data_IF_920864243368
#
_entry.id   IF_920864243368
#
_cell.length_a   1.000
_cell.length_b   1.000
_cell.length_c   1.000
_cell.angle_alpha   90.00
_cell.angle_beta   90.00
_cell.angle_gamma   90.00
#
_symmetry.space_group_name_H-M   'P 1'
#
loop_
_entity.id
_entity.type
_entity.pdbx_description
1 polymer ?
#
# COMPACT_ATOMS: atom_id res chain seq x y z
N UNK A 1 0.40 15.73 -11.88
CA UNK A 1 0.38 14.66 -12.40
C UNK A 1 -1.23 14.07 -11.95
N UNK A 2 -2.49 13.72 -12.86
CA UNK A 2 -3.68 13.60 -12.32
C UNK A 2 -3.31 12.18 -11.54
N UNK A 3 -4.25 12.01 -10.31
CA UNK A 3 -4.64 10.25 -9.77
C UNK A 3 -4.66 9.39 -10.94
N UNK A 4 -5.51 9.61 -12.06
CA UNK A 4 -5.65 9.27 -12.72
C UNK A 4 -4.36 8.11 -13.74
N UNK A 5 -3.47 9.19 -14.09
CA UNK A 5 -1.69 9.17 -14.56
C UNK A 5 -1.34 8.30 -13.89
N UNK A 6 -1.09 8.56 -12.39
CA UNK A 6 -0.05 7.84 -11.41
C UNK A 6 -0.87 6.40 -11.27
N UNK A 7 -2.34 6.42 -11.24
CA UNK A 7 -2.65 4.96 -11.03
C UNK A 7 -2.61 4.30 -12.25
N UNK A 8 -2.73 4.78 -13.10
CA UNK A 8 -2.50 4.35 -14.94
C UNK A 8 -1.21 3.15 -14.28
N UNK A 9 -0.08 4.24 -13.82
CA UNK A 9 1.63 4.12 -13.91
C UNK A 9 1.41 2.88 -12.95
N UNK A 10 1.06 3.32 -11.81
CA UNK A 10 1.62 1.71 -10.92
C UNK A 10 0.75 0.55 -11.15
N UNK A 11 -0.54 0.75 -11.62
CA UNK A 11 -1.19 -0.34 -12.34
C UNK A 11 -0.25 -1.36 -13.33
N UNK A 12 0.35 -0.47 -14.24
CA UNK A 12 1.29 -1.16 -15.62
C UNK A 12 2.41 -1.62 -14.80
N UNK A 13 3.16 -0.57 -13.33
CA UNK A 13 4.81 -1.47 -13.08
C UNK A 13 3.90 -2.48 -11.91
N UNK A 14 3.02 -2.68 -11.58
CA UNK A 14 2.45 -3.71 -10.84
C UNK A 14 2.08 -5.04 -11.54
N UNK A 15 1.32 -4.91 -12.46
CA UNK A 15 0.56 -6.02 -12.62
C UNK A 15 1.07 -6.22 -14.37
N UNK A 16 1.51 -5.07 -15.18
CA UNK A 16 1.76 -5.09 -16.57
C UNK A 16 0.44 -5.91 -17.30
N UNK A 17 0.28 -6.70 -17.83
CA UNK A 17 -0.60 -7.38 -18.90
C UNK A 17 -2.38 -7.00 -18.44
N UNK A 18 -2.03 -7.35 -16.66
CA UNK A 18 -3.40 -6.77 -16.10
C UNK A 18 -3.44 -5.68 -15.67
N UNK A 19 -2.88 -4.50 -16.29
CA UNK A 19 -2.81 -2.97 -15.70
C UNK A 19 -4.28 -2.53 -15.65
N UNK A 20 -5.25 -2.84 -16.80
CA UNK A 20 -5.99 -1.95 -16.58
C UNK A 20 -7.05 -2.70 -15.83
N UNK A 21 -7.68 -3.70 -15.84
CA UNK A 21 -8.15 -4.52 -14.31
C UNK A 21 -8.04 -3.95 -12.80
N UNK A 22 -6.93 -4.16 -12.56
CA UNK A 22 -5.71 -3.54 -11.55
C UNK A 22 -6.64 -1.62 -11.35
N UNK A 23 -6.33 -1.21 -12.53
CA UNK A 23 -6.81 0.60 -12.53
C UNK A 23 -8.34 0.76 -12.26
N UNK A 24 -9.18 -0.30 -12.78
CA UNK A 24 -10.59 -0.49 -13.03
C UNK A 24 -10.89 -0.65 -11.18
N UNK A 25 -10.57 -1.76 -10.89
CA UNK A 25 -10.31 -2.77 -9.49
C UNK A 25 -10.09 -1.15 -8.58
N UNK A 26 -9.15 -0.27 -8.51
CA UNK A 26 -8.75 0.76 -7.82
C UNK A 26 -9.59 1.56 -7.80
N UNK A 27 -9.87 2.20 -8.94
CA UNK A 27 -11.00 3.24 -9.03
C UNK A 27 -12.49 2.95 -8.82
N UNK A 28 -12.85 1.62 -8.20
CA UNK A 28 -14.24 1.66 -8.13
C UNK A 28 -14.36 1.25 -6.52
N UNK A 29 -12.99 0.54 -5.75
CA UNK A 29 -13.11 0.11 -4.72
C UNK A 29 -12.08 0.49 -3.73
N UNK A 30 -11.49 1.88 -3.84
CA UNK A 30 -10.83 2.34 -2.79
C UNK A 30 -11.51 3.67 -2.59
N UNK A 31 -10.58 4.50 -1.47
CA UNK A 31 -11.29 5.72 -1.00
C UNK A 31 -10.11 6.45 -0.61
N UNK A 32 -10.19 7.52 -0.95
CA UNK A 32 -9.01 8.85 -0.54
C UNK A 32 -9.26 9.39 0.96
N UNK A 33 -8.16 9.51 1.76
CA UNK A 33 -8.16 9.45 3.27
C UNK A 33 -7.01 10.74 3.16
N UNK A 34 -6.95 11.71 2.48
CA UNK A 34 -6.38 12.65 2.74
C UNK A 34 -4.61 12.61 2.57
N UNK A 35 -4.34 11.52 1.81
CA UNK A 35 -3.28 11.30 1.39
C UNK A 35 -2.55 10.15 1.08
N UNK A 36 -3.72 9.05 0.80
CA UNK A 36 -3.58 7.65 0.45
C UNK A 36 -5.02 7.11 0.19
N UNK A 37 -5.13 6.31 -0.59
CA UNK A 37 -6.18 5.44 -0.93
C UNK A 37 -6.29 4.14 -0.14
N UNK A 38 -7.07 3.56 0.15
CA UNK A 38 -7.65 2.18 0.77
C UNK A 38 -8.38 1.31 0.22
N UNK A 39 -8.28 0.20 -0.16
CA UNK A 39 -9.54 -0.62 -0.50
C UNK A 39 -10.63 -0.74 0.53
N UNK A 40 -11.84 -0.52 0.03
CA UNK A 40 -13.09 -0.77 0.55
C UNK A 40 -13.09 -1.94 0.91
N UNK A 41 -14.47 -2.62 1.88
CA UNK A 41 -15.04 -3.26 1.92
C UNK A 41 -15.53 -4.12 1.03
N UNK A 42 -16.37 -3.39 -0.06
CA UNK A 42 -17.34 -4.07 -1.30
C UNK A 42 -16.86 -2.72 -2.38
N UNK A 43 -17.30 -3.94 -4.02
CA UNK A 43 -17.17 -2.67 -4.91
C UNK A 43 -18.17 -1.52 -4.95
N UNK A 44 -17.58 -0.21 -5.65
CA UNK A 44 -18.49 0.79 -5.93
C UNK A 44 -19.04 1.27 -7.37
N UNK A 45 -20.37 1.43 -7.56
CA UNK A 45 -20.71 1.84 -8.91
C UNK A 45 -19.95 3.77 -8.96
N UNK A 46 -19.82 4.44 -8.09
CA UNK A 46 -19.15 5.28 -8.25
C UNK A 46 -17.75 5.76 -7.94
N UNK A 47 -17.36 5.48 -9.35
CA UNK A 47 -15.30 5.96 -9.21
C UNK A 47 -14.98 7.14 -8.52
N UNK A 48 -13.78 7.00 -8.19
CA UNK A 48 -12.56 7.76 -7.47
C UNK A 48 -12.93 9.24 -8.17
N UNK A 49 -12.75 10.65 -7.89
CA UNK A 49 -12.69 11.37 -8.59
C UNK A 49 -10.92 11.63 -8.88
N UNK A 50 -10.93 11.82 -10.50
CA UNK A 50 -9.68 12.38 -10.53
C UNK A 50 -9.41 13.92 -10.20
N UNK A 51 -8.00 13.96 -10.14
CA UNK A 51 -7.80 15.18 -8.94
C UNK A 51 -6.05 15.59 -9.45
N UNK A 52 -5.73 16.55 -9.18
CA UNK A 52 -4.33 17.03 -9.61
C UNK A 52 -3.61 16.02 -7.93
N UNK A 53 -2.24 15.30 -8.34
CA UNK A 53 -2.03 14.50 -7.12
C UNK A 53 -0.45 15.13 -7.79
N UNK A 54 0.54 15.57 -6.83
CA UNK A 54 1.74 16.46 -6.87
C UNK A 54 3.26 15.76 -8.05
N UNK A 55 3.39 17.01 -8.93
CA UNK A 55 4.28 16.87 -10.21
C UNK A 55 5.52 15.79 -9.97
N UNK A 56 5.79 15.50 -8.91
CA UNK A 56 7.01 14.65 -8.88
C UNK A 56 7.89 13.83 -8.04
N UNK A 57 6.37 13.14 -7.91
CA UNK A 57 6.62 11.69 -7.65
C UNK A 57 7.74 10.38 -7.76
N UNK A 58 8.39 10.43 -7.51
CA UNK A 58 9.88 9.45 -8.07
C UNK A 58 9.12 7.59 -7.31
N UNK A 59 9.14 7.88 -6.12
CA UNK A 59 8.88 6.56 -5.51
C UNK A 59 7.47 6.79 -4.82
N UNK A 60 6.81 5.68 -4.83
CA UNK A 60 5.40 5.65 -3.95
C UNK A 60 5.18 3.98 -3.02
N UNK A 61 4.69 4.28 -1.97
CA UNK A 61 4.29 2.87 -1.36
C UNK A 61 3.01 2.73 -1.32
N UNK A 62 2.90 1.38 -2.01
CA UNK A 62 2.03 0.44 -1.56
C UNK A 62 2.11 -0.66 -0.39
N UNK A 63 0.85 -0.92 -0.17
CA UNK A 63 0.94 -1.64 1.05
C UNK A 63 -0.45 -2.73 1.28
N UNK A 64 -0.27 -4.07 1.32
CA UNK A 64 -1.21 -5.01 0.98
C UNK A 64 -1.99 -5.96 2.57
N UNK A 65 -2.68 -6.10 2.86
CA UNK A 65 -3.24 -6.96 3.76
C UNK A 65 -2.55 -8.67 4.13
N UNK A 66 -2.77 -9.25 2.20
CA UNK A 66 -1.89 -10.16 2.13
C UNK A 66 -1.04 -10.25 1.37
N UNK A 67 0.37 -11.14 0.66
CA UNK A 67 0.75 -11.43 -0.23
C UNK A 67 -0.40 -11.47 -1.17
N UNK A 68 0.17 -10.91 -2.53
CA UNK A 68 -0.85 -11.29 -4.31
C UNK A 68 -0.27 -10.95 -5.11
N UNK A 69 -0.33 -11.78 -5.96
CA UNK A 69 0.39 -11.76 -7.33
C UNK A 69 -0.01 -10.96 -8.56
N UNK A 70 0.11 -9.53 -8.83
CA UNK A 70 -0.62 -8.59 -9.64
C UNK A 70 0.03 -9.71 -10.98
N UNK A 71 0.57 -9.95 -11.05
CA UNK A 71 1.34 -10.53 -12.98
C UNK A 71 0.50 -11.30 -13.44
N UNK A 72 0.21 -12.62 -12.16
CA UNK A 72 -1.06 -13.99 -12.90
C UNK A 72 -1.91 -13.89 -12.18
N UNK A 73 -2.60 -12.86 -11.29
CA UNK A 73 -4.19 -12.66 -10.67
C UNK A 73 -4.72 -11.43 -10.81
N UNK A 74 -5.94 -11.80 -11.75
CA UNK A 74 -6.80 -10.19 -11.53
C UNK A 74 -8.01 -10.86 -10.51
N UNK A 75 -7.80 -11.82 -9.54
CA UNK A 75 -8.97 -12.22 -8.65
C UNK A 75 -9.04 -10.60 -7.20
N UNK A 76 -9.22 -9.81 -7.86
CA UNK A 76 -9.55 -8.61 -6.67
C UNK A 76 -10.74 -8.52 -5.82
N UNK A 77 -11.89 -9.34 -6.35
CA UNK A 77 -13.01 -9.29 -5.94
C UNK A 77 -13.41 -10.84 -5.54
N UNK A 78 -14.30 -11.49 -4.42
CA UNK A 78 -14.69 -12.39 -3.88
C UNK A 78 -15.92 -12.97 -5.05
N UNK A 79 -15.66 -14.33 -5.23
CA UNK A 79 -16.76 -15.09 -6.32
C UNK A 79 -18.03 -15.23 -5.42
N UNK A 80 -18.75 -15.11 -6.11
CA UNK A 80 -20.24 -15.69 -5.68
C UNK A 80 -21.62 -14.76 -5.82
N UNK A 81 -22.44 -14.83 -5.72
CA UNK A 81 -23.74 -14.58 -5.74
C UNK A 81 -24.47 -13.04 -5.01
N UNK A 82 -23.81 -12.26 -5.14
CA UNK A 82 -24.02 -11.09 -4.31
C UNK A 82 -25.05 -10.06 -4.38
N UNK A 83 -26.24 -10.35 -3.94
CA UNK A 83 -27.53 -9.05 -3.86
C UNK A 83 -27.18 -7.60 -3.75
N UNK A 84 -26.15 -7.28 -3.26
CA UNK A 84 -26.09 -5.77 -3.67
C UNK A 84 -24.72 -5.32 -3.87
N UNK A 85 -23.11 -5.93 -3.53
CA UNK A 85 -22.15 -5.51 -4.52
C UNK A 85 -21.50 -6.72 -3.72
N UNK A 86 -20.33 -6.87 -4.88
CA UNK A 86 -19.20 -7.94 -4.76
C UNK A 86 -17.98 -7.25 -3.67
N UNK A 87 -17.76 -8.39 -3.03
CA UNK A 87 -16.58 -8.28 -1.91
C UNK A 87 -15.18 -8.06 -2.47
N UNK A 88 -14.53 -6.94 -1.94
CA UNK A 88 -13.28 -7.04 -2.33
C UNK A 88 -12.02 -8.07 -1.79
N UNK A 89 -11.87 -8.99 -2.50
CA UNK A 89 -10.53 -9.93 -1.47
C UNK A 89 -9.21 -9.32 -1.40
N UNK A 90 -8.73 -8.47 -2.54
CA UNK A 90 -7.40 -7.49 -2.48
C UNK A 90 -7.64 -6.79 -1.25
N UNK A 91 -7.34 -6.40 -0.71
CA UNK A 91 -6.90 -5.09 0.34
C UNK A 91 -5.40 -4.31 0.09
N UNK A 92 -6.08 -3.31 -0.20
CA UNK A 92 -4.39 -2.77 -0.50
C UNK A 92 -4.51 -1.18 0.05
N UNK A 93 -3.40 -0.58 0.35
CA UNK A 93 -3.65 1.20 0.23
C UNK A 93 -2.28 1.10 -0.77
N UNK A 94 -2.40 2.84 -1.47
CA UNK A 94 -1.51 2.98 -1.91
C UNK A 94 -1.50 4.90 -1.76
N UNK A 95 -0.01 5.08 -1.07
CA UNK A 95 0.51 6.41 -1.06
C UNK A 95 0.87 7.26 -2.17
N UNK A 96 0.01 8.72 -1.78
CA UNK A 96 -0.47 9.85 -2.95
C UNK A 96 0.79 10.58 -2.89
N UNK A 97 1.75 10.41 -2.08
CA UNK A 97 3.24 11.25 -1.97
C UNK A 97 4.67 11.07 -2.32
N UNK A 98 5.43 11.47 -2.10
CA UNK A 98 6.93 11.11 -2.56
C UNK A 98 7.35 10.47 -1.25
N UNK A 99 7.63 9.10 -1.34
CA UNK A 99 8.68 8.18 -0.41
C UNK A 99 9.63 7.68 -1.13
N UNK A 100 10.48 8.94 -1.77
CA UNK A 100 11.99 8.50 -1.94
C UNK A 100 12.58 8.48 -0.74
N UNK A 101 12.50 9.32 -0.24
CA UNK A 101 13.15 9.65 1.45
C UNK A 101 13.10 8.19 2.57
N UNK A 102 13.86 7.51 3.00
CA UNK A 102 13.63 6.48 3.69
C UNK A 102 13.73 6.40 4.82
N UNK A 103 13.30 7.52 5.69
CA UNK A 103 12.87 7.52 6.93
C UNK A 103 11.75 7.85 6.76
N UNK A 104 11.15 8.49 5.60
CA UNK A 104 9.71 8.39 5.61
C UNK A 104 8.62 7.10 5.64
N UNK A 105 9.26 6.76 4.08
CA UNK A 105 9.42 5.13 3.99
C UNK A 105 8.91 4.16 4.92
N UNK A 106 10.32 4.02 5.99
CA UNK A 106 9.90 3.39 7.30
C UNK A 106 8.93 4.01 7.77
N UNK A 107 8.29 5.12 8.26
CA UNK A 107 7.60 6.03 8.92
C UNK A 107 6.16 4.97 8.60
N UNK A 108 5.87 5.40 6.91
CA UNK A 108 4.28 4.82 6.46
C UNK A 108 4.45 3.29 6.58
N UNK A 109 5.29 2.45 6.42
CA UNK A 109 5.50 1.10 6.58
C UNK A 109 5.21 0.85 7.81
N UNK A 110 5.78 0.87 8.71
CA UNK A 110 5.40 1.20 10.15
C UNK A 110 3.97 1.51 10.32
N UNK A 111 3.17 2.36 9.91
CA UNK A 111 2.04 2.95 10.09
C UNK A 111 0.91 1.75 9.61
N UNK A 112 1.25 1.79 8.61
CA UNK A 112 0.70 0.53 7.61
C UNK A 112 0.59 -0.83 8.16
N UNK A 113 1.44 -0.88 8.74
CA UNK A 113 1.76 -2.76 9.24
C UNK A 113 0.80 -2.29 10.69
N UNK A 114 0.10 -1.42 11.14
CA UNK A 114 -0.47 -1.14 12.96
C UNK A 114 -2.00 -1.26 12.68
N UNK A 115 -2.42 -0.83 11.44
CA UNK A 115 -3.52 -1.28 10.47
C UNK A 115 -3.80 -2.57 9.81
N UNK A 116 -3.02 -3.49 10.36
CA UNK A 116 -3.08 -5.03 9.21
C UNK A 116 -2.59 -4.88 7.56
N UNK A 117 -2.02 -3.86 7.46
CA UNK A 117 -1.39 -3.85 6.18
C UNK A 117 0.43 -4.04 5.38
N UNK A 118 0.61 -5.03 6.18
CA UNK A 118 1.91 -5.89 6.65
C UNK A 118 2.80 -6.24 5.88
N UNK A 119 2.27 -6.18 4.23
CA UNK A 119 3.67 -6.57 2.82
C UNK A 119 3.38 -5.47 2.08
N UNK A 120 4.64 -4.46 2.61
CA UNK A 120 5.16 -3.43 1.64
C UNK A 120 5.54 -3.68 0.36
N UNK A 121 5.46 -2.73 -0.22
CA UNK A 121 5.42 -3.04 -2.14
C UNK A 121 6.22 -1.31 -2.18
N UNK A 122 7.57 -1.75 -2.65
CA UNK A 122 8.03 0.07 -3.08
C UNK A 122 7.67 0.32 -4.55
N UNK A 123 7.12 1.46 -4.94
CA UNK A 123 7.23 1.25 -6.64
C UNK A 123 8.11 2.32 -6.82
N UNK A 124 8.80 2.16 -7.91
CA UNK A 124 10.16 3.59 -8.61
C UNK A 124 9.07 3.38 -9.74
N UNK A 125 8.66 5.37 -9.48
CA UNK A 125 7.75 6.02 -10.80
C UNK A 125 8.57 5.94 -11.86
N UNK A 126 10.30 6.49 -11.70
CA UNK A 126 11.34 6.59 -12.54
C UNK A 126 11.93 5.43 -13.67
N UNK A 127 11.86 4.34 -12.70
CA UNK A 127 12.55 3.29 -13.27
C UNK A 127 11.66 2.27 -13.59
N UNK A 128 9.92 2.39 -13.69
CA UNK A 128 9.12 1.78 -13.85
C UNK A 128 9.27 0.37 -13.33
N UNK A 129 9.68 0.18 -11.78
CA UNK A 129 9.67 -1.24 -11.19
C UNK A 129 9.45 -0.97 -9.99
N UNK A 130 8.80 -2.15 -9.15
CA UNK A 130 8.75 -2.66 -7.43
C UNK A 130 9.55 -3.40 -6.74
N UNK A 131 9.75 -2.92 -5.86
CA UNK A 131 10.54 -4.07 -5.05
C UNK A 131 9.69 -4.39 -3.76
N UNK A 132 9.22 -5.95 -3.42
CA UNK A 132 8.59 -6.29 -2.55
C UNK A 132 9.17 -6.23 -1.11
N UNK A 133 8.90 -6.04 -0.36
CA UNK A 133 10.01 -5.26 1.04
C UNK A 133 9.58 -6.36 1.69
N UNK A 134 10.09 -6.64 2.92
CA UNK A 134 10.05 -8.01 3.73
C UNK A 134 9.03 -7.57 4.50
N UNK A 135 8.15 -8.43 5.00
CA UNK A 135 6.61 -8.62 5.62
C UNK A 135 6.91 -7.59 7.02
N UNK A 136 6.42 -6.53 7.54
CA UNK A 136 6.58 -6.28 9.04
C UNK A 136 5.71 -6.78 9.97
N UNK A 137 6.13 -7.11 11.32
CA UNK A 137 5.15 -7.45 11.98
C UNK A 137 5.53 -6.47 13.17
N UNK A 138 4.34 -6.18 13.66
CA UNK A 138 4.99 -5.11 14.90
C UNK A 138 5.11 -5.48 16.09
N UNK A 139 4.90 -6.91 16.25
CA UNK A 139 5.34 -7.73 17.31
C UNK A 139 6.64 -8.07 17.70
N UNK A 140 7.39 -8.02 16.50
CA UNK A 140 8.88 -8.55 16.83
C UNK A 140 9.76 -6.81 16.93
N UNK A 141 9.15 -6.33 16.05
CA UNK A 141 10.26 -4.72 16.32
C UNK A 141 9.57 -3.93 17.74
N UNK A 142 8.60 -3.91 18.23
CA UNK A 142 8.61 -3.26 20.06
C UNK A 142 9.65 -3.80 20.58
N UNK A 143 9.40 -5.26 20.59
CA UNK A 143 9.92 -6.51 21.67
C UNK A 143 11.53 -6.00 21.67
N UNK A 144 11.83 -5.69 20.59
CA UNK A 144 13.56 -5.33 20.37
C UNK A 144 13.84 -4.10 20.90
N UNK A 145 12.93 -2.54 20.64
CA UNK A 145 12.78 -1.42 20.83
C UNK A 145 12.82 -1.60 22.50
N UNK A 146 12.43 -2.09 22.63
CA UNK A 146 12.25 -2.19 24.33
C UNK A 146 13.17 -3.11 25.07
N UNK A 147 13.42 -4.29 24.78
CA UNK A 147 14.94 -4.79 24.68
C UNK A 147 16.20 -3.96 24.83
N UNK A 148 16.45 -3.09 23.71
CA UNK A 148 17.25 -2.12 23.22
C UNK A 148 17.42 -0.77 24.95
N UNK A 149 16.49 -0.41 24.93
CA UNK A 149 15.84 0.89 25.97
C UNK A 149 15.75 0.08 27.62
N UNK A 150 15.54 -1.02 27.80
CA UNK A 150 15.95 -2.10 29.15
C UNK A 150 17.41 -2.22 29.07
N UNK A 151 18.28 -2.56 28.20
CA UNK A 151 19.43 -2.54 28.23
C UNK A 151 20.37 -1.13 28.32
N UNK A 152 20.22 -0.24 27.84
CA UNK A 152 20.31 1.13 28.03
C UNK A 152 20.30 1.76 29.32
N UNK A 153 19.35 1.41 29.82
CA UNK A 153 18.73 1.74 31.26
C UNK A 153 19.56 1.20 32.24
N UNK A 154 19.76 -0.10 32.08
CA UNK A 154 20.37 -1.30 33.18
C UNK A 154 22.24 -0.86 32.93
N UNK A 155 22.62 -0.42 31.85
CA UNK A 155 24.02 0.44 31.77
C UNK A 155 24.79 1.64 32.36
N UNK A 156 23.72 2.71 32.15
CA UNK A 156 23.37 4.12 32.83
C UNK A 156 22.86 3.48 34.68
N UNK A 157 22.63 2.72 35.22
CA UNK A 157 22.19 2.78 36.86
C UNK A 157 23.49 1.56 37.55
N UNK A 158 24.58 1.48 36.50
CA UNK A 158 25.94 0.31 36.99
C UNK A 158 27.13 1.22 36.84
N UNK A 159 26.87 2.57 36.29
CA UNK A 159 27.67 4.14 36.90
C UNK A 159 27.36 4.45 38.42
#
# INVERSE_FOLDING_TARGET
MTLYELLKKVSFILAKSNADELFEYIIHSMDYNGGFLRSRYCYWEKILSDFECGSDLKTILVTLRSPFDFCNSTQYYEEGDFTNSTFTLLKMQIFLYDLSNKEHLEQEIMWSCGVGFSYPIKVDLINESFEILPAMNLSAKIETKNKAKRKKRNVENKI
#
